data_IF_366408355102
#
_entry.id   IF_366408355102
#
_cell.length_a   1.000
_cell.length_b   1.000
_cell.length_c   1.000
_cell.angle_alpha   90.00
_cell.angle_beta   90.00
_cell.angle_gamma   90.00
#
_symmetry.space_group_name_H-M   'P 1'
#
loop_
_entity.id
_entity.type
_entity.pdbx_description
1 polymer ?
#
# COMPACT_ATOMS: atom_id res chain seq x y z
N UNK A 1 14.46 -47.73 -1.74
CA UNK A 1 15.64 -47.19 -0.31
C UNK A 1 17.13 -46.82 -1.27
N UNK A 2 17.46 -45.81 -1.43
CA UNK A 2 18.75 -45.16 -1.17
C UNK A 2 18.66 -45.21 -3.09
N UNK A 3 19.00 -43.48 -3.58
CA UNK A 3 19.69 -43.04 -4.57
C UNK A 3 19.35 -41.54 -4.65
N UNK A 4 20.76 -40.20 -4.70
CA UNK A 4 21.46 -40.38 -4.86
C UNK A 4 21.87 -39.05 -4.37
N UNK A 5 22.92 -38.38 -3.58
CA UNK A 5 23.16 -37.38 -3.33
C UNK A 5 24.22 -36.98 -4.53
N UNK A 6 24.16 -36.08 -5.03
CA UNK A 6 25.71 -35.84 -6.45
C UNK A 6 25.89 -34.47 -5.71
N UNK A 7 27.52 -34.02 -4.77
CA UNK A 7 27.69 -33.05 -4.95
C UNK A 7 28.60 -32.94 -5.82
N UNK A 8 28.36 -31.45 -6.73
CA UNK A 8 29.24 -31.09 -7.36
C UNK A 8 29.32 -29.53 -8.10
N UNK A 9 30.42 -28.66 -7.75
CA UNK A 9 30.32 -27.52 -7.76
C UNK A 9 31.73 -27.36 -8.79
N UNK A 10 32.56 -26.40 -9.89
CA UNK A 10 31.93 -25.30 -9.66
C UNK A 10 31.37 -25.02 -11.46
N UNK A 11 30.86 -23.84 -11.57
CA UNK A 11 31.01 -22.95 -12.71
C UNK A 11 29.64 -22.95 -13.62
N UNK A 12 28.59 -22.09 -13.29
CA UNK A 12 27.60 -21.59 -13.89
C UNK A 12 26.62 -22.17 -14.74
N UNK A 13 26.40 -23.17 -14.07
CA UNK A 13 24.69 -23.93 -14.71
C UNK A 13 23.38 -23.62 -14.39
N UNK A 14 22.56 -22.93 -15.76
CA UNK A 14 21.29 -22.78 -15.26
C UNK A 14 20.39 -24.08 -15.99
N UNK A 15 19.93 -24.92 -14.99
CA UNK A 15 18.34 -25.76 -15.69
C UNK A 15 17.89 -25.08 -16.30
N UNK A 16 17.13 -25.26 -17.24
CA UNK A 16 16.19 -24.74 -18.34
C UNK A 16 14.90 -25.02 -16.85
N UNK A 17 14.22 -24.07 -16.96
CA UNK A 17 13.33 -24.47 -16.56
C UNK A 17 12.54 -25.88 -15.55
N UNK A 18 13.35 -25.54 -14.42
CA UNK A 18 12.19 -26.41 -13.20
C UNK A 18 11.03 -26.62 -13.43
N UNK A 19 10.96 -27.80 -13.82
CA UNK A 19 9.67 -27.95 -14.69
C UNK A 19 8.45 -28.29 -14.08
N UNK A 20 8.94 -28.88 -13.24
CA UNK A 20 7.41 -29.78 -11.68
C UNK A 20 8.41 -29.71 -10.49
N UNK A 21 9.17 -28.76 -9.97
CA UNK A 21 9.90 -29.16 -8.37
C UNK A 21 8.69 -28.48 -6.98
N UNK A 22 8.32 -29.60 -6.45
CA UNK A 22 7.36 -29.10 -4.97
C UNK A 22 8.13 -27.54 -4.16
N UNK A 23 9.40 -27.87 -3.99
CA UNK A 23 10.45 -26.65 -3.57
C UNK A 23 11.72 -26.26 -4.09
N UNK A 24 12.14 -25.21 -4.45
CA UNK A 24 13.16 -25.04 -5.08
C UNK A 24 13.78 -23.65 -4.23
N UNK A 25 15.17 -24.13 -3.51
CA UNK A 25 16.21 -23.16 -2.68
C UNK A 25 17.41 -22.76 -3.46
N UNK A 26 17.56 -21.36 -4.33
CA UNK A 26 18.99 -21.39 -5.01
C UNK A 26 19.47 -19.96 -4.27
N UNK A 27 20.80 -20.60 -3.80
CA UNK A 27 21.04 -19.44 -3.46
C UNK A 27 21.75 -18.42 -4.37
N UNK A 28 21.89 -18.07 -5.43
CA UNK A 28 22.31 -16.90 -6.02
C UNK A 28 21.75 -17.37 -7.12
N UNK A 29 21.21 -16.12 -8.13
CA UNK A 29 20.82 -16.12 -9.97
C UNK A 29 20.74 -14.86 -9.94
N UNK A 30 21.19 -14.29 -11.40
CA UNK A 30 21.59 -13.72 -11.90
C UNK A 30 20.32 -13.29 -12.55
N UNK A 31 19.51 -14.07 -13.46
CA UNK A 31 17.86 -13.82 -13.60
C UNK A 31 17.36 -15.76 -13.50
N UNK A 32 16.28 -15.33 -12.86
CA UNK A 32 15.27 -16.96 -12.74
C UNK A 32 14.07 -16.86 -13.20
N UNK A 33 13.37 -17.31 -13.78
CA UNK A 33 11.92 -17.43 -14.57
C UNK A 33 11.19 -18.69 -14.16
N UNK A 34 10.17 -19.19 -13.09
CA UNK A 34 9.96 -20.23 -12.48
C UNK A 34 8.45 -19.67 -13.23
N UNK A 35 8.01 -21.45 -13.92
CA UNK A 35 6.76 -21.32 -14.34
C UNK A 35 5.55 -21.66 -13.70
N UNK A 36 6.09 -22.86 -12.78
CA UNK A 36 4.71 -23.43 -11.79
C UNK A 36 6.33 -24.06 -11.07
N UNK A 37 5.19 -23.18 -9.53
CA UNK A 37 6.31 -23.97 -8.57
C UNK A 37 5.22 -24.02 -7.28
N UNK A 38 5.46 -25.04 -6.51
CA UNK A 38 4.71 -24.50 -4.85
C UNK A 38 5.14 -23.75 -4.02
N UNK A 39 6.48 -23.86 -3.63
CA UNK A 39 7.30 -23.61 -3.14
C UNK A 39 8.63 -22.67 -3.16
N UNK A 40 9.25 -21.27 -2.95
CA UNK A 40 10.40 -20.92 -3.63
C UNK A 40 10.70 -20.09 -2.90
N UNK A 41 12.15 -20.59 -2.58
CA UNK A 41 12.68 -19.56 -1.65
C UNK A 41 14.30 -19.15 -1.80
N UNK A 42 14.03 -17.85 -2.71
CA UNK A 42 15.89 -17.57 -3.27
C UNK A 42 16.39 -16.14 -2.06
N UNK A 43 17.52 -16.82 -1.52
CA UNK A 43 18.35 -15.84 -0.79
C UNK A 43 18.89 -14.42 -2.03
N UNK A 44 19.47 -14.61 -2.88
CA UNK A 44 19.91 -13.39 -3.68
C UNK A 44 19.80 -13.61 -5.41
N UNK A 45 18.88 -12.82 -5.55
CA UNK A 45 18.50 -12.73 -7.02
C UNK A 45 18.61 -11.66 -7.91
N UNK A 46 19.18 -11.45 -8.96
CA UNK A 46 19.27 -9.96 -9.84
C UNK A 46 17.70 -9.74 -10.79
N UNK A 47 17.31 -10.16 -10.55
CA UNK A 47 16.17 -10.27 -11.68
C UNK A 47 15.49 -11.45 -11.67
N UNK A 48 14.13 -11.65 -11.26
CA UNK A 48 13.54 -12.70 -10.50
C UNK A 48 11.67 -12.69 -11.27
N UNK A 49 11.00 -13.45 -12.33
CA UNK A 49 10.20 -13.04 -12.89
C UNK A 49 9.27 -14.91 -12.75
N UNK A 50 8.28 -14.62 -11.40
CA UNK A 50 7.42 -16.13 -11.52
C UNK A 50 5.94 -15.98 -12.28
N UNK A 51 5.77 -17.23 -12.10
CA UNK A 51 4.27 -17.45 -12.66
C UNK A 51 4.14 -18.67 -12.39
N UNK A 52 2.68 -18.52 -11.88
CA UNK A 52 1.86 -19.72 -10.90
C UNK A 52 2.56 -20.01 -10.18
N UNK A 53 2.68 -19.48 -9.08
CA UNK A 53 3.42 -19.43 -7.71
C UNK A 53 2.68 -19.78 -6.44
N UNK A 54 2.53 -20.68 -5.70
CA UNK A 54 1.74 -20.31 -4.77
C UNK A 54 2.36 -20.03 -3.41
N UNK A 55 3.53 -20.47 -3.19
CA UNK A 55 4.35 -19.63 -2.24
C UNK A 55 5.57 -19.14 -2.73
N UNK A 56 6.40 -17.72 -2.55
CA UNK A 56 7.04 -17.16 -2.85
C UNK A 56 8.12 -16.63 -1.44
N UNK A 57 9.58 -16.62 -1.34
CA UNK A 57 10.09 -16.15 -0.55
C UNK A 57 11.24 -15.75 -0.96
N UNK A 58 12.00 -14.16 -0.79
CA UNK A 58 13.66 -13.97 -0.58
C UNK A 58 13.72 -12.60 -0.10
N UNK A 59 14.93 -13.07 0.54
CA UNK A 59 15.69 -11.94 1.12
C UNK A 59 16.06 -10.75 0.33
N UNK A 60 16.62 -10.89 -0.76
CA UNK A 60 16.96 -9.96 -1.69
C UNK A 60 17.13 -9.90 -3.05
N UNK A 61 16.46 -9.23 -4.20
CA UNK A 61 16.22 -9.08 -5.02
C UNK A 61 16.32 -7.81 -5.83
N UNK A 62 16.89 -7.77 -7.15
CA UNK A 62 16.78 -6.48 -7.59
C UNK A 62 15.66 -6.21 -8.41
N UNK A 63 15.46 -6.91 -9.40
CA UNK A 63 13.95 -6.39 -9.48
C UNK A 63 13.03 -8.54 -9.47
N UNK A 64 11.69 -7.51 -9.13
CA UNK A 64 11.12 -8.92 -8.93
C UNK A 64 9.80 -8.44 -9.54
N UNK A 65 9.28 -9.56 -10.55
CA UNK A 65 7.82 -9.53 -10.88
C UNK A 65 7.22 -10.81 -10.85
N UNK A 66 6.08 -10.96 -10.43
CA UNK A 66 4.92 -11.84 -10.13
C UNK A 66 3.87 -11.77 -10.88
N UNK A 67 3.17 -12.77 -11.57
CA UNK A 67 1.98 -12.83 -11.70
C UNK A 67 1.19 -14.03 -10.99
N UNK A 68 -0.02 -14.17 -10.97
CA UNK A 68 -1.08 -15.47 -9.81
C UNK A 68 -0.18 -16.12 -9.16
N UNK A 69 0.62 -15.42 -7.86
CA UNK A 69 0.72 -15.93 -6.63
C UNK A 69 0.21 -15.62 -5.85
N UNK A 70 -0.08 -16.76 -5.11
CA UNK A 70 -0.72 -16.60 -3.61
C UNK A 70 -0.23 -15.90 -2.58
N UNK A 71 0.72 -16.53 -2.37
CA UNK A 71 1.23 -15.61 -0.88
C UNK A 71 3.13 -15.27 -1.46
N UNK A 72 3.69 -14.11 -1.31
CA UNK A 72 4.71 -13.05 -1.34
C UNK A 72 5.61 -12.73 -0.31
N UNK A 73 6.68 -13.25 0.09
CA UNK A 73 7.26 -12.50 0.95
C UNK A 73 8.37 -12.30 0.64
N UNK A 74 8.53 -10.79 0.58
CA UNK A 74 10.31 -10.26 0.49
C UNK A 74 10.69 -8.94 1.52
N UNK A 75 12.25 -9.55 2.27
CA UNK A 75 12.73 -8.53 2.58
C UNK A 75 13.29 -7.80 2.09
N UNK A 76 14.23 -7.40 1.01
CA UNK A 76 14.70 -6.58 0.04
C UNK A 76 14.24 -6.34 -1.20
N UNK A 77 13.89 -5.61 -2.17
CA UNK A 77 13.61 -5.48 -3.41
C UNK A 77 13.98 -4.05 -3.65
N UNK A 78 14.80 -3.95 -5.04
CA UNK A 78 14.74 -2.58 -5.34
C UNK A 78 13.46 -2.16 -5.93
N UNK A 79 13.17 -3.03 -7.09
CA UNK A 79 11.78 -2.85 -7.73
C UNK A 79 10.89 -4.19 -7.53
N UNK A 80 9.61 -3.89 -7.19
CA UNK A 80 8.84 -4.74 -6.91
C UNK A 80 7.46 -4.33 -8.19
N UNK A 81 6.89 -5.86 -8.74
CA UNK A 81 5.70 -6.07 -9.81
C UNK A 81 5.02 -7.03 -9.35
N UNK A 82 3.78 -7.05 -8.91
CA UNK A 82 2.85 -8.15 -8.35
C UNK A 82 1.26 -7.78 -9.52
N UNK A 83 1.00 -9.07 -10.18
CA UNK A 83 -0.11 -8.99 -10.71
C UNK A 83 -1.02 -10.15 -10.08
N UNK A 84 -2.11 -10.26 -9.30
CA UNK A 84 -3.05 -10.88 -9.09
C UNK A 84 -2.51 -11.55 -7.99
N UNK A 85 -2.39 -11.37 -7.10
CA UNK A 85 -1.80 -12.38 -5.65
C UNK A 85 -2.70 -12.04 -4.53
N UNK A 86 -2.83 -13.12 -4.03
CA UNK A 86 -3.54 -12.54 -2.51
C UNK A 86 -2.81 -12.22 -1.72
N UNK A 87 -1.85 -12.49 -1.17
CA UNK A 87 -1.41 -12.10 0.01
C UNK A 87 0.12 -11.53 -0.49
N UNK A 88 0.59 -9.95 -0.04
CA UNK A 88 2.22 -9.87 -0.47
C UNK A 88 2.50 -8.75 0.87
N UNK A 89 3.78 -9.70 1.51
CA UNK A 89 4.05 -9.25 2.17
C UNK A 89 5.52 -8.16 2.02
N UNK A 90 6.01 -7.18 2.38
CA UNK A 90 7.55 -6.71 2.02
C UNK A 90 7.74 -5.37 3.20
N UNK A 91 8.73 -5.71 3.31
CA UNK A 91 10.14 -5.03 4.45
C UNK A 91 10.31 -3.69 3.58
N UNK A 92 11.16 -3.58 3.10
CA UNK A 92 11.82 -2.89 2.27
C UNK A 92 11.68 -2.84 0.67
N UNK A 93 11.32 -1.89 0.05
CA UNK A 93 11.36 -1.53 -1.40
C UNK A 93 11.59 -0.24 -1.84
N UNK A 94 12.18 -0.01 -2.93
CA UNK A 94 12.46 1.72 -3.71
C UNK A 94 11.30 1.42 -4.25
N UNK A 95 10.31 1.13 -5.24
CA UNK A 95 9.39 0.80 -6.08
C UNK A 95 8.75 -0.13 -6.20
N UNK A 96 7.48 -0.13 -5.66
CA UNK A 96 5.99 -0.97 -5.79
C UNK A 96 5.26 -0.83 -6.36
N UNK A 97 4.81 -1.78 -7.46
CA UNK A 97 3.85 -1.76 -8.30
C UNK A 97 2.95 -3.10 -7.95
N UNK A 98 1.53 -3.29 -7.60
CA UNK A 98 0.69 -4.04 -7.12
C UNK A 98 -0.43 -3.66 -7.94
N UNK A 99 -0.94 -5.00 -9.03
CA UNK A 99 -2.32 -4.99 -9.76
C UNK A 99 -3.03 -5.97 -8.89
N UNK A 100 -4.44 -5.62 -8.19
CA UNK A 100 -5.43 -7.24 -8.14
C UNK A 100 -4.70 -7.47 -6.89
N UNK A 101 -4.78 -7.38 -5.77
CA UNK A 101 -4.35 -7.84 -4.27
C UNK A 101 -4.83 -7.89 -3.25
N UNK A 102 -4.91 -9.66 -2.82
CA UNK A 102 -6.39 -9.30 -1.50
C UNK A 102 -5.75 -8.48 -0.20
N UNK A 103 -4.63 -8.91 0.02
CA UNK A 103 -3.97 -8.12 1.22
C UNK A 103 -2.60 -7.96 1.18
N UNK A 104 -2.12 -6.63 1.21
CA UNK A 104 -0.78 -5.92 1.20
C UNK A 104 -0.40 -5.29 2.56
N UNK A 105 0.86 -5.50 2.56
CA UNK A 105 1.09 -5.07 3.53
C UNK A 105 2.68 -4.58 3.42
N UNK A 106 3.05 -3.22 3.68
CA UNK A 106 4.24 -2.73 3.48
C UNK A 106 5.13 -2.45 4.67
N UNK A 107 6.18 -2.36 5.07
CA UNK A 107 7.39 -1.78 6.24
C UNK A 107 7.92 -0.30 5.50
N UNK A 108 8.61 -0.45 4.48
CA UNK A 108 9.13 0.77 4.16
C UNK A 108 9.18 0.58 2.46
N UNK A 109 8.75 1.97 1.74
CA UNK A 109 8.68 1.82 0.66
C UNK A 109 9.00 3.29 -0.03
N UNK A 110 9.82 3.91 -1.13
CA UNK A 110 10.27 5.08 -1.72
C UNK A 110 8.75 5.42 -2.42
N UNK A 111 8.44 4.51 -3.18
CA UNK A 111 7.20 4.98 -4.46
C UNK A 111 6.13 3.58 -3.96
N UNK A 112 5.36 3.84 -3.52
CA UNK A 112 4.08 2.83 -3.75
C UNK A 112 3.06 3.54 -4.92
N UNK A 113 2.55 2.21 -5.80
CA UNK A 113 1.11 2.30 -6.51
C UNK A 113 0.59 0.83 -6.72
N UNK A 114 -0.32 1.45 -5.85
CA UNK A 114 -2.09 -0.30 -6.14
C UNK A 114 -2.97 0.44 -7.02
N UNK A 115 -3.49 -0.38 -7.96
CA UNK A 115 -4.65 -0.15 -8.85
C UNK A 115 -5.99 -0.69 -7.68
N UNK A 116 -5.87 -2.08 -7.44
CA UNK A 116 -7.11 -2.79 -6.36
C UNK A 116 -6.81 -3.55 -5.26
N UNK A 117 -7.08 -3.61 -4.15
CA UNK A 117 -6.35 -3.87 -3.05
C UNK A 117 -7.93 -4.19 -2.42
N UNK A 118 -8.03 -5.53 -1.37
CA UNK A 118 -9.22 -5.68 -0.71
C UNK A 118 -8.46 -4.78 0.83
N UNK A 119 -7.55 -4.97 1.75
CA UNK A 119 -6.79 -4.60 2.32
C UNK A 119 -5.38 -4.17 2.24
N UNK A 120 -5.24 -2.44 3.03
CA UNK A 120 -4.01 -2.36 2.39
C UNK A 120 -3.42 -1.69 3.92
N UNK A 121 -2.18 -1.71 4.20
CA UNK A 121 -1.61 -1.71 5.44
C UNK A 121 0.07 -1.03 5.13
N UNK A 122 0.82 0.27 5.56
CA UNK A 122 2.21 0.62 4.84
C UNK A 122 2.33 1.75 6.40
N UNK A 123 3.81 1.09 6.46
CA UNK A 123 3.97 1.94 7.81
C UNK A 123 4.76 3.43 6.76
N UNK A 124 5.64 3.27 6.24
CA UNK A 124 6.70 3.97 5.68
C UNK A 124 6.13 4.13 4.53
N UNK A 125 5.62 5.19 3.56
CA UNK A 125 6.05 5.51 1.70
C UNK A 125 6.72 7.25 1.72
N UNK A 126 7.47 7.41 0.69
CA UNK A 126 7.46 8.63 1.11
C UNK A 126 5.89 9.27 -0.29
N UNK A 127 5.83 7.98 -1.59
CA UNK A 127 5.01 8.42 -2.53
C UNK A 127 4.03 7.55 -2.60
N UNK A 128 2.56 7.35 -2.37
CA UNK A 128 1.55 6.20 -2.09
C UNK A 128 0.57 6.17 -2.98
N UNK A 129 0.25 5.92 -4.26
CA UNK A 129 -1.11 6.41 -4.99
C UNK A 129 -1.85 4.88 -5.06
N UNK A 130 -3.02 5.37 -4.88
CA UNK A 130 -4.02 4.12 -4.86
C UNK A 130 -5.36 4.41 -5.79
N UNK A 131 -5.67 3.30 -6.57
CA UNK A 131 -6.76 3.57 -6.97
C UNK A 131 -8.15 3.15 -6.45
N UNK A 132 -8.47 2.31 -5.76
CA UNK A 132 -9.32 1.54 -5.13
C UNK A 132 -9.13 0.92 -3.67
N UNK A 133 -9.16 0.81 -2.69
CA UNK A 133 -9.32 -0.14 -1.33
C UNK A 133 -9.96 -0.38 -0.85
N UNK A 134 -10.49 -1.75 -0.34
CA UNK A 134 -12.17 -1.72 0.57
C UNK A 134 -11.40 -1.17 2.51
N UNK A 135 -10.07 -1.32 2.79
CA UNK A 135 -9.59 -0.82 3.84
C UNK A 135 -8.06 -0.61 3.70
N UNK A 136 -8.16 1.17 4.09
CA UNK A 136 -6.36 1.11 3.60
C UNK A 136 -5.91 2.18 4.96
N UNK A 137 -4.47 1.85 5.55
CA UNK A 137 -3.91 2.13 6.51
C UNK A 137 -2.77 3.02 6.43
N UNK A 138 -2.24 3.93 6.06
CA UNK A 138 -0.67 4.04 6.18
C UNK A 138 -0.21 4.71 7.35
N UNK A 139 0.14 4.53 8.27
CA UNK A 139 1.21 5.06 8.71
C UNK A 139 1.61 6.88 8.58
N UNK A 140 2.72 6.67 8.36
CA UNK A 140 3.43 8.02 7.76
C UNK A 140 3.63 7.91 5.88
N UNK A 141 3.48 9.21 6.08
CA UNK A 141 3.71 9.20 3.92
C UNK A 141 3.52 10.72 3.79
N UNK A 142 4.89 10.95 2.83
CA UNK A 142 5.14 12.56 2.48
C UNK A 142 3.57 12.87 1.35
N UNK A 143 3.74 12.41 0.10
CA UNK A 143 2.11 12.18 -0.66
C UNK A 143 1.37 11.66 -0.40
N UNK A 144 0.61 11.18 -0.87
CA UNK A 144 -0.34 10.09 -0.77
C UNK A 144 -1.71 10.90 -1.47
N UNK A 145 -2.20 9.96 -2.35
CA UNK A 145 -3.53 9.74 -3.19
C UNK A 145 -4.50 8.85 -3.50
N UNK A 146 -5.35 8.49 -3.11
CA UNK A 146 -6.28 7.92 -3.46
C UNK A 146 -7.60 8.40 -3.94
N UNK A 147 -8.07 7.06 -5.07
CA UNK A 147 -9.33 7.42 -5.59
C UNK A 147 -10.27 7.26 -4.63
N UNK A 148 -10.49 5.63 -4.33
CA UNK A 148 -11.72 5.34 -3.79
C UNK A 148 -11.20 3.97 -2.28
N UNK A 149 -12.13 4.70 -1.41
CA UNK A 149 -11.34 4.04 -0.22
C UNK A 149 -13.16 3.30 0.55
N UNK A 150 -12.93 2.36 0.90
CA UNK A 150 -14.78 2.14 1.79
C UNK A 150 -14.02 2.71 3.05
N UNK A 151 -12.94 2.44 3.71
CA UNK A 151 -12.60 2.70 4.89
C UNK A 151 -11.14 3.48 4.94
N UNK A 152 -10.69 4.79 4.83
CA UNK A 152 -9.50 5.11 5.32
C UNK A 152 -9.05 5.20 6.73
N UNK A 153 -8.23 5.33 7.35
CA UNK A 153 -7.20 5.69 8.66
C UNK A 153 -5.67 6.02 8.40
N UNK A 154 -5.52 7.25 8.40
CA UNK A 154 -3.98 7.43 8.14
C UNK A 154 -3.79 8.32 9.55
N UNK A 155 -2.49 8.00 9.72
CA UNK A 155 -1.43 8.68 10.72
C UNK A 155 -1.05 9.64 10.82
N UNK A 156 -0.04 10.33 10.21
CA UNK A 156 0.89 10.79 9.44
C UNK A 156 0.71 11.00 8.02
N UNK A 157 0.68 12.54 7.61
CA UNK A 157 1.36 13.11 5.77
C UNK A 157 1.24 13.80 5.64
N UNK A 158 2.08 14.47 4.96
CA UNK A 158 2.37 15.93 4.92
C UNK A 158 1.38 16.67 3.75
N UNK A 159 1.31 15.34 2.67
CA UNK A 159 -0.15 16.06 1.74
C UNK A 159 -0.79 15.11 1.27
N UNK A 160 -2.36 15.01 2.12
CA UNK A 160 -3.38 14.11 1.07
C UNK A 160 -4.28 14.68 0.24
N UNK A 161 -4.24 13.82 -0.70
CA UNK A 161 -5.65 14.04 -1.49
C UNK A 161 -6.47 12.45 -1.77
N UNK A 162 -7.71 12.45 -1.50
CA UNK A 162 -8.48 11.73 -1.82
C UNK A 162 -9.51 12.16 -2.45
N UNK A 163 -10.68 11.16 -3.31
CA UNK A 163 -11.75 11.52 -3.85
C UNK A 163 -12.65 10.89 -3.30
N UNK A 164 -13.16 9.49 -3.49
CA UNK A 164 -14.53 8.85 -2.53
C UNK A 164 -14.16 8.18 -1.46
N UNK A 165 -14.72 8.42 -0.03
CA UNK A 165 -14.70 7.33 0.78
C UNK A 165 -15.58 7.30 1.69
N UNK A 166 -16.24 5.72 2.32
CA UNK A 166 -17.48 6.34 3.13
C UNK A 166 -16.57 7.07 4.47
N UNK A 167 -15.89 5.80 5.18
CA UNK A 167 -15.30 6.48 6.27
C UNK A 167 -13.87 6.90 5.99
N UNK A 168 -13.25 8.15 6.44
CA UNK A 168 -12.19 8.59 6.68
C UNK A 168 -11.69 9.27 7.87
N UNK A 169 -10.86 9.27 8.47
CA UNK A 169 -10.09 9.33 9.50
C UNK A 169 -7.98 9.82 9.67
N UNK A 170 -8.25 11.35 9.76
CA UNK A 170 -6.74 11.44 9.61
C UNK A 170 -6.15 11.97 11.07
N UNK A 171 -5.20 11.72 11.29
CA UNK A 171 -4.71 12.60 12.21
C UNK A 171 -3.81 13.52 12.75
N UNK A 172 -2.68 13.80 11.53
CA UNK A 172 -1.84 14.43 11.26
C UNK A 172 -1.33 14.69 9.96
N UNK A 173 -1.81 15.69 9.61
CA UNK A 173 -1.85 16.37 7.84
C UNK A 173 -1.29 18.05 7.75
N UNK A 174 -0.13 18.47 6.90
CA UNK A 174 -0.19 19.68 6.90
C UNK A 174 -0.98 20.15 5.47
N UNK A 175 -1.77 19.36 4.80
CA UNK A 175 -2.35 19.89 3.82
C UNK A 175 -3.26 18.50 3.18
N UNK A 176 -4.55 18.61 3.19
CA UNK A 176 -5.36 17.82 3.26
C UNK A 176 -6.81 18.34 2.14
N UNK A 177 -6.98 17.50 1.21
CA UNK A 177 -8.03 17.45 0.39
C UNK A 177 -8.50 16.56 0.14
N UNK A 178 -10.47 16.41 0.27
CA UNK A 178 -11.49 15.31 0.35
C UNK A 178 -12.50 15.70 -0.47
N UNK A 179 -12.74 15.41 -1.39
CA UNK A 179 -13.88 15.47 -2.39
C UNK A 179 -15.21 15.01 -1.73
N UNK A 180 -15.44 13.76 -1.39
CA UNK A 180 -16.90 13.18 -0.92
C UNK A 180 -16.65 11.92 0.05
N UNK A 181 -16.90 11.87 1.09
CA UNK A 181 -17.37 10.95 2.34
C UNK A 181 -18.49 11.18 2.68
N UNK A 182 -18.77 9.68 4.06
CA UNK A 182 -20.21 9.78 4.14
C UNK A 182 -19.07 10.18 5.61
N UNK A 183 -18.84 9.98 6.35
CA UNK A 183 -18.20 10.73 7.90
C UNK A 183 -16.16 10.99 7.50
N UNK A 184 -16.31 11.95 7.55
CA UNK A 184 -14.75 12.86 7.70
C UNK A 184 -14.40 13.11 9.17
N UNK A 185 -13.41 12.83 9.31
CA UNK A 185 -12.80 13.10 10.82
C UNK A 185 -11.07 13.73 10.53
N UNK A 186 -11.03 14.62 10.77
CA UNK A 186 -9.23 15.07 10.88
C UNK A 186 -9.22 15.55 12.22
N UNK A 187 -7.67 15.35 12.24
CA UNK A 187 -7.20 16.40 13.59
C UNK A 187 -6.07 17.07 12.92
N UNK A 188 -5.22 17.89 14.07
CA UNK A 188 -3.92 18.42 14.08
C UNK A 188 -3.47 18.75 12.31
N UNK A 189 -4.67 19.20 11.48
CA UNK A 189 -4.59 19.60 9.75
C UNK A 189 -4.64 20.94 9.87
N UNK A 190 -3.62 21.98 9.71
CA UNK A 190 -3.38 23.10 9.56
C UNK A 190 -4.07 23.81 8.42
N UNK A 191 -4.37 23.01 7.15
CA UNK A 191 -5.02 23.44 5.95
C UNK A 191 -5.92 22.06 5.58
N UNK A 192 -7.53 22.63 5.69
CA UNK A 192 -8.37 21.37 5.03
C UNK A 192 -9.06 21.90 4.05
N UNK A 193 -9.47 21.17 3.06
CA UNK A 193 -10.53 21.53 2.05
C UNK A 193 -11.34 20.26 1.56
N UNK A 194 -12.43 20.49 2.01
CA UNK A 194 -13.92 19.63 1.64
C UNK A 194 -14.97 19.73 1.15
N UNK A 195 -15.21 19.15 0.11
CA UNK A 195 -16.20 19.58 -1.00
C UNK A 195 -17.13 18.97 -0.42
N UNK A 196 -17.64 17.25 -0.20
CA UNK A 196 -18.89 16.99 0.43
C UNK A 196 -18.75 16.12 1.08
N UNK A 197 -19.45 16.25 2.70
CA UNK A 197 -19.10 15.15 3.51
C UNK A 197 -20.90 14.71 3.85
N UNK A 198 -21.32 13.68 4.90
CA UNK A 198 -22.50 13.93 5.03
C UNK A 198 -22.30 14.32 7.02
N UNK A 199 -20.86 14.03 7.79
CA UNK A 199 -20.57 14.21 8.86
C UNK A 199 -18.77 14.73 8.56
N UNK A 200 -18.57 15.99 9.41
CA UNK A 200 -17.22 16.57 9.16
C UNK A 200 -16.82 16.81 10.49
N UNK A 201 -16.10 16.23 10.92
CA UNK A 201 -15.34 16.69 12.51
C UNK A 201 -13.94 16.83 12.04
N UNK A 202 -13.80 17.97 12.38
CA UNK A 202 -12.09 18.81 12.21
C UNK A 202 -11.81 19.03 14.19
N UNK A 203 -10.61 18.89 14.07
CA UNK A 203 -9.98 19.41 15.43
C UNK A 203 -8.79 20.10 15.12
N UNK A 204 -8.42 21.15 16.10
CA UNK A 204 -7.08 21.66 16.10
C UNK A 204 -6.11 22.23 14.30
N UNK A 205 -7.29 22.50 13.91
CA UNK A 205 -6.96 22.60 12.14
C UNK A 205 -7.40 24.54 12.19
N UNK A 206 -6.03 24.95 11.62
CA UNK A 206 -6.11 26.63 11.38
C UNK A 206 -6.99 27.08 10.46
N UNK A 207 -7.09 26.78 9.25
CA UNK A 207 -7.78 26.89 8.14
C UNK A 207 -8.62 25.63 7.56
N UNK A 208 -9.66 25.95 7.39
CA UNK A 208 -10.80 24.88 6.53
C UNK A 208 -11.55 25.80 5.45
N UNK A 209 -11.96 24.60 4.60
CA UNK A 209 -12.83 25.11 3.84
C UNK A 209 -13.77 23.54 3.53
N UNK A 210 -14.97 23.84 3.49
CA UNK A 210 -16.39 22.50 3.37
C UNK A 210 -17.94 23.76 2.54
N UNK A 211 -17.64 22.84 1.25
CA UNK A 211 -18.72 23.17 0.81
C UNK A 211 -19.73 23.01 0.84
N UNK A 212 -20.13 21.52 1.05
CA UNK A 212 -21.41 20.93 1.23
C UNK A 212 -21.09 20.07 3.02
N UNK A 213 -22.15 20.01 3.60
CA UNK A 213 -22.04 18.88 4.82
C UNK A 213 -23.55 18.71 5.30
N UNK A 214 -23.62 17.63 6.07
CA UNK A 214 -24.86 17.84 6.69
C UNK A 214 -24.80 18.24 8.25
N UNK A 215 -23.66 17.76 8.90
CA UNK A 215 -23.79 17.55 10.25
C UNK A 215 -21.85 18.39 10.09
N UNK A 216 -21.94 19.67 10.95
CA UNK A 216 -20.69 19.66 10.95
C UNK A 216 -19.65 20.35 12.69
N UNK A 217 -18.74 20.04 12.96
CA UNK A 217 -18.80 19.83 13.99
C UNK A 217 -17.28 19.83 14.63
N UNK A 218 -16.87 21.25 14.38
CA UNK A 218 -15.80 22.34 14.61
C UNK A 218 -15.37 22.25 16.20
N UNK A 219 -13.69 22.09 16.59
CA UNK A 219 -13.21 22.05 17.75
C UNK A 219 -11.79 22.71 17.89
N UNK A 220 -11.29 23.76 18.59
CA UNK A 220 -10.19 23.99 18.76
C UNK A 220 -9.44 24.77 17.10
N UNK A 221 -10.34 25.17 16.54
CA UNK A 221 -10.15 26.01 14.95
C UNK A 221 -10.26 26.98 15.16
N UNK A 222 -9.35 27.45 13.92
CA UNK A 222 -9.65 28.83 13.68
C UNK A 222 -10.71 29.32 12.63
N UNK A 223 -9.89 30.00 11.70
CA UNK A 223 -10.86 30.15 9.85
C UNK A 223 -11.32 29.37 9.14
N UNK A 224 -12.88 29.08 9.15
CA UNK A 224 -13.63 28.57 8.46
C UNK A 224 -14.45 29.10 7.77
N UNK A 225 -14.71 28.47 6.26
CA UNK A 225 -15.48 28.97 4.96
C UNK A 225 -16.76 28.04 4.97
N UNK A 226 -18.16 27.55 5.41
CA UNK A 226 -18.73 26.62 5.53
C UNK A 226 -20.02 27.61 4.60
N UNK A 227 -20.04 27.01 3.34
CA UNK A 227 -21.09 27.34 2.66
C UNK A 227 -22.54 26.83 2.64
N UNK A 228 -22.59 25.14 3.10
CA UNK A 228 -24.15 24.60 3.45
C UNK A 228 -23.69 23.59 4.80
N UNK A 229 -24.41 23.82 5.51
CA UNK A 229 -24.63 22.75 6.63
C UNK A 229 -26.06 22.89 7.39
N UNK A 230 -26.38 21.77 7.56
CA UNK A 230 -27.80 21.72 8.31
C UNK A 230 -27.51 21.62 9.75
N UNK A 231 -26.80 21.27 10.67
CA UNK A 231 -26.41 21.25 11.61
C UNK A 231 -24.71 22.13 11.80
N UNK A 232 -24.44 22.93 12.68
CA UNK A 232 -23.03 23.47 12.64
C UNK A 232 -22.71 23.16 14.53
N UNK A 233 -22.02 22.99 14.69
CA UNK A 233 -21.57 23.10 15.91
C UNK A 233 -20.00 23.79 15.99
N UNK A 234 -20.00 24.85 16.58
CA UNK A 234 -18.38 25.62 16.91
C UNK A 234 -18.60 25.86 18.40
N UNK A 235 -17.09 24.78 18.86
CA UNK A 235 -16.52 25.01 20.15
C UNK A 235 -15.39 25.29 20.16
N UNK A 236 -15.09 26.98 20.77
CA UNK A 236 -13.68 27.58 20.81
C UNK A 236 -14.01 27.66 22.51
N UNK A 237 -12.10 26.65 22.84
CA UNK A 237 -11.65 26.74 24.46
C UNK A 237 -10.90 28.31 24.37
#
# INVERSE_FOLDING_TARGET
MGSLIRVGWPISWCPPAARDSRVFVPRESRLFVPRKSRVFVARESGVFVARDSWVFVSRESGVFVAKDSKVFVSRESRVFVARESSVFVARESRVFGARDSWVFVSRESRMFVARESSVFVARESRVFVSRESRVFVPRDSWVFVSRKSRVFMARESRVFVARESSVFVARESRMFVHTDSWVLVSRESPVFVARESRVFVPRDSWVFVSRKSRVFVARESGVFVVRESRVFVAKDS
#
